data_IF_848592392556
#
_entry.id   IF_848592392556
#
_cell.length_a   1.000
_cell.length_b   1.000
_cell.length_c   1.000
_cell.angle_alpha   90.00
_cell.angle_beta   90.00
_cell.angle_gamma   90.00
#
_symmetry.space_group_name_H-M   'P 1'
#
loop_
_entity.id
_entity.type
_entity.pdbx_description
1 polymer ?
#
# COMPACT_ATOMS: atom_id res chain seq x y z
N UNK A 1 -4.22 2.42 15.16
CA UNK A 1 -3.67 3.77 14.34
C UNK A 1 -4.63 4.56 14.26
N UNK A 2 -6.02 4.07 13.40
CA UNK A 2 -7.25 5.83 13.47
C UNK A 2 -7.55 6.05 14.06
N UNK A 3 -7.55 5.71 15.60
CA UNK A 3 -8.77 5.70 16.87
C UNK A 3 -7.42 6.89 17.09
N UNK A 4 -6.32 6.59 17.69
CA UNK A 4 -5.52 6.81 18.67
C UNK A 4 -4.32 7.47 18.08
N UNK A 5 -4.40 8.43 17.09
CA UNK A 5 -3.06 8.18 16.01
C UNK A 5 -1.98 9.53 16.81
N UNK A 6 -2.40 10.82 17.78
CA UNK A 6 -1.95 11.84 18.48
C UNK A 6 -1.30 11.07 19.24
N UNK A 7 -1.52 10.33 20.92
CA UNK A 7 -1.06 9.71 21.26
C UNK A 7 0.03 8.61 20.88
N UNK A 8 0.06 7.86 19.86
CA UNK A 8 0.84 6.82 19.43
C UNK A 8 2.25 7.61 18.50
N UNK A 9 2.19 8.84 17.84
CA UNK A 9 2.89 9.65 17.42
C UNK A 9 3.58 10.48 18.54
N UNK A 10 2.94 10.74 19.69
CA UNK A 10 3.55 11.42 21.31
C UNK A 10 4.62 10.43 21.37
N UNK A 11 4.81 9.22 21.40
CA UNK A 11 5.39 8.30 21.60
C UNK A 11 7.06 8.03 21.58
N UNK A 12 6.91 8.97 19.95
CA UNK A 12 8.63 8.84 19.13
C UNK A 12 8.91 9.79 19.24
N UNK A 13 8.20 11.17 19.39
CA UNK A 13 8.90 12.59 19.14
C UNK A 13 8.03 13.74 20.12
N UNK A 14 8.78 14.81 20.96
CA UNK A 14 8.01 15.68 21.47
C UNK A 14 7.77 17.08 20.81
N UNK A 15 8.45 16.79 19.41
CA UNK A 15 8.16 17.98 18.69
C UNK A 15 6.71 17.92 17.93
N UNK A 16 5.62 19.21 18.24
CA UNK A 16 4.08 19.25 18.07
C UNK A 16 4.52 19.29 16.47
N UNK A 17 5.00 19.94 15.85
CA UNK A 17 4.81 19.40 14.88
C UNK A 17 4.78 18.73 13.71
N UNK A 18 5.70 17.49 14.31
CA UNK A 18 6.25 15.99 13.86
C UNK A 18 4.96 15.46 14.45
N UNK A 19 4.69 15.74 15.24
CA UNK A 19 3.09 14.67 15.76
C UNK A 19 1.86 14.91 15.07
N UNK A 20 1.62 16.10 14.57
CA UNK A 20 0.55 16.89 13.91
C UNK A 20 1.15 15.84 12.42
N UNK A 21 1.75 16.31 11.67
CA UNK A 21 2.24 14.99 10.58
C UNK A 21 2.27 13.94 10.70
N UNK A 22 2.71 13.10 11.78
CA UNK A 22 2.72 11.95 12.16
C UNK A 22 1.65 11.49 12.13
N UNK A 23 0.96 12.02 13.12
CA UNK A 23 -1.09 11.92 13.16
C UNK A 23 -1.91 11.66 12.19
N UNK A 24 -1.52 12.49 11.10
CA UNK A 24 -2.21 12.10 9.74
C UNK A 24 -1.51 11.00 9.05
N UNK A 25 -0.45 11.30 8.85
CA UNK A 25 0.13 9.71 8.40
C UNK A 25 -0.53 8.26 9.36
N UNK A 26 -0.58 8.24 10.32
CA UNK A 26 -0.71 7.84 10.80
C UNK A 26 -2.29 6.89 10.45
N UNK A 27 -3.12 7.70 10.09
CA UNK A 27 -4.62 7.69 9.55
C UNK A 27 -5.17 6.97 8.36
N UNK A 28 -4.03 8.09 7.60
CA UNK A 28 -3.83 7.10 6.04
C UNK A 28 -3.73 5.71 5.77
N UNK A 29 -2.54 5.33 6.33
CA UNK A 29 -1.86 4.43 7.00
C UNK A 29 -2.88 3.29 7.17
N UNK A 30 -3.57 3.59 8.15
CA UNK A 30 -4.53 3.06 8.46
C UNK A 30 -5.46 2.82 8.26
N UNK A 31 -6.18 3.16 7.25
CA UNK A 31 -6.26 3.00 5.98
C UNK A 31 -6.27 1.91 4.80
N UNK A 32 -5.21 2.33 4.84
CA UNK A 32 -4.69 1.05 3.62
C UNK A 32 -4.26 0.09 4.31
N UNK A 33 -4.54 -0.35 6.00
CA UNK A 33 -3.90 -1.76 5.97
C UNK A 33 -5.06 -2.22 5.51
N UNK A 34 -6.51 -2.37 5.50
CA UNK A 34 -7.48 -3.39 4.62
C UNK A 34 -7.28 -4.10 3.64
N UNK A 35 -6.87 -2.87 2.19
CA UNK A 35 -6.20 -3.58 1.18
C UNK A 35 -4.78 -4.42 1.11
N UNK A 36 -3.80 -4.13 2.15
CA UNK A 36 -2.45 -4.40 2.13
C UNK A 36 -3.01 -5.59 2.70
N UNK A 37 -3.79 -6.12 3.47
CA UNK A 37 -4.05 -7.18 4.12
C UNK A 37 -4.48 -8.47 2.93
N UNK A 38 -5.25 -7.98 2.18
CA UNK A 38 -5.73 -8.83 0.77
C UNK A 38 -4.50 -8.77 -0.06
N UNK A 39 -3.27 -7.74 -0.57
CA UNK A 39 -2.55 -7.86 -1.10
C UNK A 39 -1.74 -8.98 -0.50
N UNK A 40 -1.50 -9.07 0.68
CA UNK A 40 -0.55 -10.16 1.63
C UNK A 40 -1.23 -11.60 1.55
N UNK A 41 -2.48 -11.64 1.40
CA UNK A 41 -3.35 -12.98 1.57
C UNK A 41 -3.05 -13.61 0.64
N UNK A 42 -3.69 -12.66 -0.56
CA UNK A 42 -3.55 -13.57 -2.21
C UNK A 42 -2.26 -13.63 -2.51
N UNK A 43 -1.14 -12.62 -2.52
CA UNK A 43 -0.27 -13.00 -2.94
C UNK A 43 0.85 -14.46 -2.36
N UNK A 44 0.35 -14.53 -0.50
CA UNK A 44 0.64 -15.53 -0.02
C UNK A 44 -0.04 -16.97 -0.82
N UNK A 45 -1.36 -16.80 -1.03
CA UNK A 45 -2.08 -18.29 -1.95
C UNK A 45 -1.32 -18.17 -3.18
N UNK A 46 -1.20 -17.01 -4.22
CA UNK A 46 -1.00 -17.46 -5.30
C UNK A 46 0.85 -17.70 -5.31
N UNK A 47 1.75 -17.78 -4.19
CA UNK A 47 3.10 -18.43 -4.11
C UNK A 47 3.11 -19.93 -3.82
N UNK A 48 1.99 -19.98 -3.32
CA UNK A 48 1.62 -21.28 -2.20
C UNK A 48 1.26 -22.20 -3.18
N UNK A 49 0.74 -21.65 -4.22
CA UNK A 49 0.23 -22.24 -5.56
C UNK A 49 1.08 -22.82 -6.64
N UNK A 50 2.02 -22.17 -6.24
CA UNK A 50 3.40 -22.39 -7.43
C UNK A 50 3.94 -20.92 -8.39
N UNK A 51 2.23 -20.04 -8.39
CA UNK A 51 2.32 -18.99 -9.51
C UNK A 51 3.54 -17.73 -8.12
N UNK A 52 4.76 -17.70 -8.56
CA UNK A 52 5.42 -17.12 -7.76
C UNK A 52 5.94 -15.84 -8.61
N UNK A 53 5.48 -15.36 -9.94
CA UNK A 53 5.95 -14.76 -10.98
C UNK A 53 4.97 -13.28 -11.27
N UNK A 54 3.84 -14.12 -10.91
CA UNK A 54 2.56 -13.01 -11.12
C UNK A 54 2.51 -11.81 -9.75
N UNK A 55 3.07 -12.18 -8.55
CA UNK A 55 2.68 -11.32 -7.25
C UNK A 55 3.61 -10.56 -7.29
N UNK A 56 5.00 -11.19 -7.69
CA UNK A 56 6.34 -10.42 -8.42
C UNK A 56 6.57 -9.47 -9.17
N UNK A 57 5.54 -9.55 -10.35
CA UNK A 57 5.44 -9.03 -11.22
C UNK A 57 4.59 -7.66 -11.02
N UNK A 58 3.40 -8.04 -10.82
CA UNK A 58 2.11 -6.76 -9.98
C UNK A 58 3.26 -6.18 -8.89
N UNK A 59 4.04 -6.38 -8.13
CA UNK A 59 4.51 -5.85 -6.87
C UNK A 59 5.67 -4.72 -7.29
N UNK A 60 6.20 -4.87 -8.40
CA UNK A 60 7.38 -4.20 -8.99
C UNK A 60 6.34 -3.41 -10.20
N UNK A 61 5.91 -3.72 -10.74
CA UNK A 61 5.42 -2.77 -11.93
C UNK A 61 4.61 -1.55 -10.91
N UNK A 62 3.87 -1.94 -9.73
CA UNK A 62 2.68 -0.98 -8.54
C UNK A 62 3.69 -0.45 -7.91
N UNK A 63 5.07 -0.65 -7.76
CA UNK A 63 5.70 0.31 -6.83
C UNK A 63 6.34 1.05 -7.81
N UNK A 64 7.11 0.77 -8.79
CA UNK A 64 7.78 1.96 -9.57
C UNK A 64 6.45 2.28 -10.31
N UNK A 65 5.35 1.89 -10.49
CA UNK A 65 4.59 3.02 -11.66
C UNK A 65 3.56 3.54 -10.74
N UNK A 66 2.75 3.41 -9.99
CA UNK A 66 1.69 3.37 -9.25
C UNK A 66 2.18 4.04 -7.81
N UNK A 67 3.52 4.38 -7.43
CA UNK A 67 3.70 4.81 -6.46
C UNK A 67 5.01 5.96 -6.40
N UNK A 68 6.03 4.81 -6.80
CA UNK A 68 7.52 5.99 -7.12
C UNK A 68 7.29 7.48 -7.87
N UNK A 69 6.73 6.51 -9.13
CA UNK A 69 7.11 8.15 -10.26
C UNK A 69 5.46 8.95 -9.74
N UNK A 70 4.21 8.92 -9.44
CA UNK A 70 3.49 9.98 -8.76
C UNK A 70 3.62 10.34 -7.68
N UNK A 71 4.27 9.90 -6.80
CA UNK A 71 4.36 10.38 -5.31
C UNK A 71 5.72 11.25 -5.34
N UNK A 72 6.89 10.91 -6.63
CA UNK A 72 7.60 12.11 -6.83
C UNK A 72 7.30 13.30 -7.65
N UNK A 73 6.34 13.07 -9.24
CA UNK A 73 5.67 13.84 -9.74
C UNK A 73 4.78 14.80 -8.86
N UNK A 74 3.82 14.29 -8.19
CA UNK A 74 2.82 15.09 -7.50
C UNK A 74 3.29 15.54 -6.39
N UNK A 75 4.29 15.09 -5.33
CA UNK A 75 4.63 15.88 -4.72
C UNK A 75 5.21 17.18 -4.68
N UNK A 76 6.22 16.59 -6.09
CA UNK A 76 7.21 18.28 -6.90
C UNK A 76 5.96 19.04 -7.39
N UNK A 77 4.66 18.87 -7.47
CA UNK A 77 3.80 20.28 -7.94
C UNK A 77 3.33 20.41 -6.78
N UNK A 78 2.68 19.80 -5.99
CA UNK A 78 2.24 20.42 -5.12
C UNK A 78 2.54 21.09 -3.95
N UNK A 79 4.10 20.82 -3.74
CA UNK A 79 4.54 20.96 -2.42
C UNK A 79 3.86 20.20 -1.13
N UNK A 80 3.26 19.09 -0.96
CA UNK A 80 2.86 18.85 0.08
C UNK A 80 2.72 17.53 0.19
N UNK A 81 3.82 17.18 1.49
CA UNK A 81 3.60 15.66 1.85
C UNK A 81 2.30 14.57 2.47
N UNK A 82 1.43 15.28 2.62
CA UNK A 82 -0.05 14.75 2.30
C UNK A 82 -0.22 13.64 0.98
N UNK A 83 0.73 14.40 -0.04
CA UNK A 83 0.39 13.63 -1.42
C UNK A 83 1.14 12.71 -1.86
N UNK A 84 2.18 12.58 -1.33
CA UNK A 84 3.15 11.24 -1.00
C UNK A 84 2.07 10.30 -0.26
N UNK A 85 1.19 10.75 0.77
CA UNK A 85 0.50 9.71 1.61
C UNK A 85 -0.64 8.98 0.79
N UNK A 86 -1.22 10.09 0.09
CA UNK A 86 -2.30 9.22 -0.57
C UNK A 86 -2.25 9.06 -1.79
N UNK A 87 -0.81 9.03 -2.67
CA UNK A 87 -0.90 7.88 -3.79
C UNK A 87 -0.47 7.04 -3.00
N UNK A 88 0.29 6.53 -2.02
CA UNK A 88 0.62 5.84 -1.44
C UNK A 88 -0.58 4.58 -1.29
N UNK A 89 -1.83 5.33 -0.40
CA UNK A 89 -3.00 4.91 -0.15
C UNK A 89 -3.88 4.25 -1.76
N UNK A 90 -3.66 5.45 -2.35
CA UNK A 90 -4.42 4.93 -3.69
C UNK A 90 -3.53 3.47 -4.54
N UNK A 91 -2.10 3.65 -4.68
CA UNK A 91 -1.47 2.48 -5.21
C UNK A 91 -1.99 1.46 -4.31
N UNK A 92 -1.76 1.22 -3.46
CA UNK A 92 -2.19 -0.04 -2.48
C UNK A 92 -3.29 -0.51 -3.09
N UNK A 93 -4.49 0.41 -2.76
CA UNK A 93 -6.18 0.08 -3.44
C UNK A 93 -5.66 -0.43 -4.74
N UNK A 94 -5.03 0.32 -6.27
CA UNK A 94 -5.07 -0.50 -6.97
C UNK A 94 -4.74 -1.76 -7.27
N UNK A 95 -3.38 -1.98 -6.29
CA UNK A 95 -2.80 -3.28 -6.56
C UNK A 95 -3.49 -4.52 -5.33
N UNK A 96 -4.32 -4.38 -4.66
CA UNK A 96 -5.31 -4.87 -4.05
C UNK A 96 -6.43 -5.00 -5.01
N UNK A 97 -6.88 -4.24 -6.12
CA UNK A 97 -7.96 -4.84 -7.07
C UNK A 97 -7.35 -5.71 -7.96
N UNK A 98 -6.29 -5.17 -8.12
CA UNK A 98 -6.00 -6.00 -9.61
C UNK A 98 -5.58 -7.68 -9.22
N UNK A 99 -4.66 -7.92 -7.62
CA UNK A 99 -4.33 -9.02 -7.48
C UNK A 99 -6.03 -9.71 -7.38
N UNK A 100 -6.98 -8.96 -6.59
CA UNK A 100 -8.18 -9.75 -6.89
C UNK A 100 -8.59 -10.16 -8.09
N UNK A 101 -8.33 -9.12 -9.39
CA UNK A 101 -9.09 -9.87 -10.71
C UNK A 101 -8.01 -10.63 -10.88
N UNK A 102 -7.04 -10.90 -10.65
CA UNK A 102 -6.04 -11.99 -11.44
C UNK A 102 -6.64 -13.44 -10.28
N UNK A 103 -6.71 -13.14 -8.99
CA UNK A 103 -7.12 -14.71 -8.40
C UNK A 103 -8.14 -14.81 -8.26
N UNK A 104 -9.34 -14.25 -8.99
CA UNK A 104 -10.79 -14.09 -9.90
C UNK A 104 -10.65 -15.20 -10.82
N UNK A 105 -9.71 -14.51 -11.88
CA UNK A 105 -9.29 -15.63 -13.19
C UNK A 105 -8.60 -17.02 -13.14
N UNK A 106 -8.32 -17.37 -11.35
CA UNK A 106 -8.12 -18.91 -11.43
C UNK A 106 -7.16 -19.80 -12.01
N UNK A 107 -6.21 -18.96 -13.02
CA UNK A 107 -5.72 -19.47 -13.81
C UNK A 107 -4.27 -20.26 -12.85
N UNK A 108 -4.16 -19.57 -11.87
CA UNK A 108 -3.05 -20.22 -10.99
C UNK A 108 -3.49 -21.19 -10.63
N UNK A 109 -4.80 -21.94 -10.76
CA UNK A 109 -5.05 -23.14 -10.64
C UNK A 109 -4.65 -24.18 -11.19
N UNK A 110 -4.36 -24.06 -12.46
CA UNK A 110 -4.11 -24.61 -13.37
C UNK A 110 -2.30 -24.90 -13.18
N UNK A 111 -2.04 -24.25 -12.40
CA UNK A 111 -0.40 -24.78 -12.04
C UNK A 111 0.03 -25.66 -11.56
N UNK A 112 0.33 -27.28 -11.99
CA UNK A 112 1.03 -28.29 -11.55
C UNK A 112 2.43 -27.87 -11.06
N UNK A 113 2.29 -28.35 -10.03
CA UNK A 113 3.73 -27.82 -9.06
C UNK A 113 4.20 -29.70 -9.39
#
# INVERSE_FOLDING_TARGET
>A
MVTIPHHLASLFSDHEATIEEASIYLIIVGLSQFPLAMVLVIGGVLRGAGDTKTPLIINLVSFWVARIIPAFTLSYYFNAIIVVYLVMLGETLIKSIVLWMIFKQEKWQKIKI
#
